data_IF_044379312516
#
_entry.id   IF_044379312516
#
_cell.length_a   1.000
_cell.length_b   1.000
_cell.length_c   1.000
_cell.angle_alpha   90.00
_cell.angle_beta   90.00
_cell.angle_gamma   90.00
#
_symmetry.space_group_name_H-M   'P 1'
#
loop_
_entity.id
_entity.type
_entity.pdbx_description
1 polymer ?
#
# COMPACT_ATOMS: atom_id res chain seq x y z
N UNK A 1 10.18 -1.86 -16.94
CA UNK A 1 8.63 -2.17 -16.65
C UNK A 1 7.89 -0.92 -16.05
N UNK A 2 6.78 -1.06 -16.42
CA UNK A 2 5.54 -0.10 -16.45
C UNK A 2 5.19 0.83 -15.20
N UNK A 3 4.95 -0.40 -13.77
CA UNK A 3 5.23 0.23 -12.71
C UNK A 3 6.37 1.55 -12.26
N UNK A 4 7.38 1.07 -12.46
CA UNK A 4 8.78 1.75 -12.35
C UNK A 4 8.90 2.99 -13.53
N UNK A 5 8.71 2.87 -14.55
CA UNK A 5 8.74 4.02 -15.40
C UNK A 5 7.52 5.13 -15.02
N UNK A 6 6.41 4.63 -14.69
CA UNK A 6 5.17 5.29 -13.60
C UNK A 6 6.12 6.14 -12.44
N UNK A 7 6.41 5.46 -11.89
CA UNK A 7 6.78 5.96 -10.24
C UNK A 7 7.99 6.96 -10.14
N UNK A 8 9.13 6.46 -11.80
CA UNK A 8 9.93 7.43 -11.83
C UNK A 8 9.63 8.85 -12.20
N UNK A 9 8.42 8.72 -12.49
CA UNK A 9 7.76 10.01 -13.33
C UNK A 9 7.23 10.67 -12.37
N UNK A 10 6.48 10.15 -11.51
CA UNK A 10 5.84 10.32 -10.77
C UNK A 10 6.73 11.22 -9.54
N UNK A 11 8.06 10.72 -9.13
CA UNK A 11 8.74 11.33 -8.01
C UNK A 11 8.99 12.00 -8.40
N UNK A 12 9.42 12.37 -10.23
CA UNK A 12 10.05 13.61 -10.59
C UNK A 12 9.08 15.08 -10.58
N UNK A 13 8.07 14.60 -10.54
CA UNK A 13 6.78 15.37 -10.31
C UNK A 13 6.84 16.24 -9.09
N UNK A 14 6.53 15.22 -8.20
CA UNK A 14 6.50 15.39 -6.57
C UNK A 14 7.94 15.83 -5.95
N UNK A 15 8.92 15.44 -7.18
CA UNK A 15 10.38 16.08 -6.33
C UNK A 15 11.18 15.48 -5.33
N UNK A 16 10.84 13.67 -5.32
CA UNK A 16 11.12 13.20 -4.61
C UNK A 16 12.03 12.52 -4.49
N UNK A 17 12.84 11.93 -4.09
CA UNK A 17 13.82 10.73 -4.01
C UNK A 17 13.20 9.55 -3.77
N UNK A 18 13.52 8.61 -4.71
CA UNK A 18 12.75 7.22 -4.77
C UNK A 18 13.50 5.82 -5.09
N UNK A 19 13.87 4.73 -4.34
CA UNK A 19 14.38 3.77 -4.85
C UNK A 19 13.31 2.99 -5.04
N UNK A 20 14.15 2.15 -6.69
CA UNK A 20 13.34 0.72 -6.85
C UNK A 20 14.29 -0.24 -6.92
N UNK A 21 13.82 -1.15 -5.84
CA UNK A 21 14.62 -2.45 -5.91
C UNK A 21 13.58 -3.73 -5.69
N UNK A 22 13.84 -4.76 -6.33
CA UNK A 22 12.89 -5.82 -6.29
C UNK A 22 13.63 -7.22 -6.47
N UNK A 23 12.83 -8.49 -5.67
CA UNK A 23 12.84 -9.95 -6.63
C UNK A 23 11.79 -9.83 -8.05
N UNK A 24 13.18 -9.75 -8.64
CA UNK A 24 12.82 -9.84 -9.81
C UNK A 24 12.37 -11.21 -10.56
N UNK A 25 12.60 -12.04 -10.36
CA UNK A 25 12.28 -13.45 -10.57
C UNK A 25 10.51 -13.76 -9.48
N UNK A 26 10.50 -13.16 -9.02
CA UNK A 26 8.77 -13.46 -8.24
C UNK A 26 7.70 -12.35 -8.66
N UNK A 27 8.92 -10.95 -9.66
CA UNK A 27 7.71 -10.16 -9.88
C UNK A 27 7.21 -8.96 -8.78
N UNK A 28 8.00 -9.20 -7.20
CA UNK A 28 7.93 -8.64 -6.34
C UNK A 28 9.01 -7.16 -6.28
N UNK A 29 8.34 -5.87 -6.18
CA UNK A 29 9.40 -4.88 -5.80
C UNK A 29 9.06 -4.20 -4.81
N UNK A 30 10.06 -3.20 -4.15
CA UNK A 30 10.25 -2.64 -3.00
C UNK A 30 10.40 -1.14 -3.47
N UNK A 31 9.15 -0.11 -3.09
CA UNK A 31 9.68 1.51 -3.70
C UNK A 31 9.61 2.02 -1.99
N UNK A 32 11.11 3.24 -1.96
CA UNK A 32 11.79 3.33 -1.05
C UNK A 32 11.31 4.77 -1.25
N UNK A 33 10.69 5.85 0.07
CA UNK A 33 10.73 7.09 -0.66
C UNK A 33 12.00 7.74 0.34
N UNK A 34 12.88 8.31 0.32
CA UNK A 34 14.17 8.72 1.34
C UNK A 34 13.41 10.50 1.55
N UNK A 35 12.83 10.94 2.61
CA UNK A 35 12.90 12.44 2.89
C UNK A 35 13.01 12.87 4.43
N UNK A 36 13.55 13.67 4.67
CA UNK A 36 13.97 14.30 6.11
C UNK A 36 12.09 14.31 7.17
N UNK A 37 12.39 13.24 8.13
CA UNK A 37 10.71 13.23 9.31
C UNK A 37 10.21 14.63 9.45
N UNK A 38 11.21 15.47 9.73
CA UNK A 38 10.51 16.53 10.20
C UNK A 38 10.39 17.66 8.99
N UNK A 39 9.84 17.47 7.67
CA UNK A 39 9.52 17.98 6.61
C UNK A 39 7.79 17.67 6.44
N UNK A 40 6.60 18.51 7.03
CA UNK A 40 5.89 17.73 6.60
C UNK A 40 5.11 17.84 5.82
N UNK A 41 6.04 19.24 4.32
CA UNK A 41 5.37 18.80 3.19
C UNK A 41 5.91 17.77 2.07
N UNK A 42 7.09 17.65 2.50
CA UNK A 42 7.59 16.66 1.73
C UNK A 42 7.13 15.04 2.14
N UNK A 43 6.72 15.24 3.72
CA UNK A 43 5.85 13.79 3.98
C UNK A 43 4.82 13.92 3.19
N UNK A 44 3.56 14.87 3.46
CA UNK A 44 2.67 14.91 2.61
C UNK A 44 2.89 14.47 1.07
N UNK A 45 3.73 15.27 0.51
CA UNK A 45 3.89 14.42 -0.92
C UNK A 45 4.34 13.21 -1.22
N UNK A 46 5.27 12.56 -0.36
CA UNK A 46 5.70 11.12 -0.23
C UNK A 46 4.63 10.16 0.26
N UNK A 47 3.23 10.59 1.30
CA UNK A 47 2.33 9.55 0.89
C UNK A 47 1.07 10.39 -0.18
N UNK A 48 1.22 11.14 -0.33
CA UNK A 48 1.15 11.15 -2.01
C UNK A 48 1.17 10.49 -2.96
N UNK A 49 2.58 10.11 -2.98
CA UNK A 49 3.10 9.02 -4.12
C UNK A 49 3.49 7.81 -3.97
N UNK A 50 2.82 7.49 -2.24
CA UNK A 50 2.78 6.09 -1.85
C UNK A 50 1.30 5.71 -2.34
N UNK A 51 0.40 6.71 -2.28
CA UNK A 51 -0.90 6.65 -2.52
C UNK A 51 -1.34 6.46 -4.31
N UNK A 52 -0.73 7.02 -5.08
CA UNK A 52 -0.52 6.79 -6.89
C UNK A 52 -0.09 5.64 -7.31
N UNK A 53 1.29 5.58 -6.59
CA UNK A 53 2.06 3.82 -7.05
C UNK A 53 1.27 2.93 -6.63
N UNK A 54 0.76 2.80 -5.36
CA UNK A 54 -0.31 1.59 -5.22
C UNK A 54 -0.98 1.48 -5.96
N UNK A 55 -1.71 2.41 -6.21
CA UNK A 55 -3.15 2.25 -6.86
C UNK A 55 -3.29 1.65 -8.33
N UNK A 56 -1.50 2.19 -8.58
CA UNK A 56 -1.19 1.69 -10.12
C UNK A 56 -0.76 0.57 -10.42
N UNK A 57 -0.21 0.12 -9.42
CA UNK A 57 0.15 -1.42 -9.02
C UNK A 57 -0.90 -2.43 -9.14
N UNK A 58 -2.20 -1.89 -8.31
CA UNK A 58 -3.34 -2.62 -8.44
C UNK A 58 -4.25 -2.81 -9.80
N UNK A 59 -3.88 -1.22 -10.14
CA UNK A 59 -4.51 -1.32 -11.71
C UNK A 59 -3.49 -1.82 -12.78
N UNK A 60 -2.31 -2.14 -12.49
CA UNK A 60 -1.68 -3.48 -13.20
C UNK A 60 -2.53 -4.57 -12.97
N UNK A 61 -2.96 -5.08 -12.35
CA UNK A 61 -3.39 -6.23 -11.72
C UNK A 61 -2.11 -7.13 -10.77
N UNK A 62 -1.69 -6.11 -10.19
CA UNK A 62 -0.79 -6.49 -8.74
C UNK A 62 -1.48 -6.27 -7.92
N UNK A 63 -0.91 -6.38 -6.57
CA UNK A 63 -1.11 -6.20 -5.39
C UNK A 63 -0.61 -5.05 -4.53
N UNK A 64 -0.99 -4.39 -3.47
CA UNK A 64 -0.26 -3.37 -2.90
C UNK A 64 0.47 -3.97 -1.71
N UNK A 65 0.67 -5.13 -1.64
CA UNK A 65 1.68 -5.38 -0.82
C UNK A 65 2.08 -6.79 -0.77
N UNK A 66 3.24 -6.92 -2.31
CA UNK A 66 4.50 -8.32 -2.35
C UNK A 66 4.41 -9.25 -1.13
N UNK A 67 5.09 -8.89 -0.14
CA UNK A 67 4.85 -9.60 1.12
C UNK A 67 4.97 -9.33 2.43
N UNK A 68 4.74 -7.61 2.82
CA UNK A 68 4.78 -7.28 4.03
C UNK A 68 3.38 -7.31 4.95
N UNK A 69 2.41 -7.67 4.41
CA UNK A 69 1.18 -7.41 4.49
C UNK A 69 0.77 -6.15 4.65
N UNK A 70 -0.86 -6.10 5.07
CA UNK A 70 -1.68 -5.17 5.38
C UNK A 70 -1.40 -3.76 6.13
N UNK A 71 -1.29 -4.56 7.29
CA UNK A 71 -1.22 -3.57 8.78
C UNK A 71 -2.10 -2.56 8.84
N UNK A 72 -1.62 -1.38 9.68
CA UNK A 72 -2.76 -0.17 9.07
C UNK A 72 -2.55 0.61 7.96
N UNK A 73 -0.85 0.73 7.46
CA UNK A 73 -1.09 1.72 6.64
C UNK A 73 -1.66 0.92 4.87
N UNK A 74 -1.93 0.01 4.92
CA UNK A 74 -2.40 -0.34 3.76
C UNK A 74 -4.10 -1.12 3.54
N UNK A 75 -4.63 -1.13 5.14
CA UNK A 75 -6.10 -1.93 4.86
C UNK A 75 -6.69 -0.95 3.92
N UNK A 76 -6.59 0.58 3.81
CA UNK A 76 -7.12 1.37 3.00
C UNK A 76 -7.32 1.07 1.22
N UNK A 77 -6.49 0.14 1.50
CA UNK A 77 -6.50 -0.29 0.14
C UNK A 77 -7.12 -1.86 -0.54
N UNK A 78 -7.49 -2.59 0.70
CA UNK A 78 -8.39 -3.53 0.33
C UNK A 78 -9.79 -3.94 -0.63
N UNK A 79 -10.28 -2.92 0.09
CA UNK A 79 -11.27 -2.60 -1.02
C UNK A 79 -11.07 -2.81 -2.38
N UNK A 80 -10.07 -1.64 -2.85
CA UNK A 80 -9.94 -1.40 -4.14
C UNK A 80 -8.96 -3.11 -4.89
N UNK A 81 -8.36 -3.24 -3.88
CA UNK A 81 -7.89 -4.59 -4.29
C UNK A 81 -8.52 -6.01 -4.59
N UNK A 82 -9.39 -6.13 -3.42
CA UNK A 82 -10.24 -7.32 -3.42
C UNK A 82 -11.93 -6.96 -3.41
N UNK A 83 -11.98 -6.44 -3.53
CA UNK A 83 -13.64 -5.69 -3.73
C UNK A 83 -14.42 -5.79 -2.72
N UNK A 84 -15.51 -4.94 -2.40
CA UNK A 84 -16.28 -4.63 -0.82
C UNK A 84 -16.68 -6.33 -0.62
N UNK A 85 -17.24 -7.43 -1.48
CA UNK A 85 -17.13 -8.79 -1.06
C UNK A 85 -16.39 -9.30 -0.16
N UNK A 86 -15.23 -9.51 -1.12
CA UNK A 86 -14.09 -10.22 -0.26
C UNK A 86 -13.78 -9.66 1.20
N UNK A 87 -13.95 -8.18 1.07
CA UNK A 87 -13.57 -7.56 2.70
C UNK A 87 -14.59 -7.67 3.08
N UNK A 88 -15.74 -8.01 3.26
CA UNK A 88 -16.53 -8.38 3.97
C UNK A 88 -16.97 -9.67 4.51
N UNK A 89 -16.10 -10.81 3.71
CA UNK A 89 -16.02 -11.84 3.98
C UNK A 89 -14.80 -12.10 5.58
N UNK A 90 -13.86 -11.53 4.78
CA UNK A 90 -12.84 -10.99 5.64
C UNK A 90 -12.98 -10.14 6.93
N UNK A 91 -14.03 -9.33 7.00
CA UNK A 91 -14.68 -9.02 8.51
C UNK A 91 -15.57 -10.04 8.87
N UNK A 92 -16.46 -10.84 8.23
CA UNK A 92 -17.16 -11.93 9.27
C UNK A 92 -16.41 -12.89 9.97
N UNK A 93 -15.07 -13.72 9.01
CA UNK A 93 -14.11 -14.50 9.98
C UNK A 93 -13.61 -13.59 11.37
N UNK A 94 -13.23 -12.76 11.08
CA UNK A 94 -12.31 -11.61 12.31
C UNK A 94 -13.45 -11.27 13.18
N UNK A 95 -14.78 -11.16 13.08
CA UNK A 95 -15.80 -11.12 14.01
C UNK A 95 -16.33 -12.32 14.51
N UNK A 96 -16.39 -13.63 13.86
CA UNK A 96 -16.44 -14.60 14.31
C UNK A 96 -15.23 -15.20 15.03
N UNK A 97 -13.82 -14.99 14.81
CA UNK A 97 -13.12 -14.98 15.82
C UNK A 97 -12.49 -14.62 17.15
N UNK A 98 -13.00 -13.21 17.15
CA UNK A 98 -12.40 -12.09 17.88
C UNK A 98 -14.15 -10.84 18.30
N UNK A 99 -14.95 -11.61 18.38
CA UNK A 99 -16.41 -10.99 18.91
C UNK A 99 -15.71 -9.53 19.25
N UNK A 100 -15.20 -9.64 20.44
CA UNK A 100 -14.85 -8.43 21.80
C UNK A 100 -13.56 -7.24 20.86
N UNK A 101 -13.30 -8.03 19.42
CA UNK A 101 -12.08 -7.14 19.04
C UNK A 101 -11.05 -6.51 19.43
N UNK A 102 -10.57 -7.62 20.36
CA UNK A 102 -9.29 -7.32 21.21
C UNK A 102 -8.26 -7.36 20.45
N UNK A 103 -7.92 -8.52 19.59
CA UNK A 103 -7.15 -8.98 18.79
C UNK A 103 -6.39 -8.13 17.70
N UNK A 104 -5.53 -7.33 18.04
CA UNK A 104 -4.77 -6.13 16.97
C UNK A 104 -5.66 -5.07 16.62
N UNK A 105 -6.89 -4.49 16.83
CA UNK A 105 -7.81 -3.51 16.77
C UNK A 105 -7.29 -2.45 15.68
N UNK A 106 -7.55 -2.38 14.52
CA UNK A 106 -7.57 -1.05 13.51
C UNK A 106 -6.48 -1.62 12.47
N UNK A 107 -5.99 -2.59 12.83
CA UNK A 107 -5.39 -3.20 11.64
C UNK A 107 -5.84 -4.01 10.79
N UNK A 108 -4.90 -4.46 9.54
CA UNK A 108 -5.79 -4.86 8.46
C UNK A 108 -6.94 -5.16 7.62
N UNK A 109 -8.16 -5.02 8.75
CA UNK A 109 -9.54 -4.27 7.75
C UNK A 109 -9.64 -3.30 8.82
N UNK A 110 -10.38 -2.32 8.01
CA UNK A 110 -10.64 -1.42 7.88
C UNK A 110 -11.64 -1.33 9.22
N UNK A 111 -12.12 -0.43 9.82
CA UNK A 111 -13.19 -0.44 11.06
C UNK A 111 -14.14 -0.04 10.22
#
# INVERSE_FOLDING_TARGET
PQLVAYGSAQAAELGLDVGFIGHAGDGNLHTTIFFPPDDPAVRQRAESFNDCITRKAIALGGTCTGEHGVGRGKAKYLELEFGAGAVALMRGIKNFLDPNGILNPGKVLPG
#
